data_IF_605127263508
#
_entry.id   IF_605127263508
#
_cell.length_a   1.000
_cell.length_b   1.000
_cell.length_c   1.000
_cell.angle_alpha   90.00
_cell.angle_beta   90.00
_cell.angle_gamma   90.00
#
_symmetry.space_group_name_H-M   'P 1'
#
loop_
_entity.id
_entity.type
_entity.pdbx_description
1 polymer ?
#
# COMPACT_ATOMS: atom_id res chain seq x y z
N UNK A 1 -18.62 3.78 14.51
CA UNK A 1 -19.01 3.10 13.18
C UNK A 1 -19.10 4.42 12.88
N UNK A 2 -18.12 4.41 12.07
CA UNK A 2 -18.13 5.66 10.58
C UNK A 2 -19.15 5.59 9.56
N UNK A 3 -20.31 6.45 9.48
CA UNK A 3 -21.23 6.62 7.90
C UNK A 3 -20.02 6.19 7.06
N UNK A 4 -20.64 5.20 6.07
CA UNK A 4 -20.50 4.75 4.83
C UNK A 4 -20.50 5.73 3.55
N UNK A 5 -21.15 6.69 4.45
CA UNK A 5 -20.96 8.14 3.27
C UNK A 5 -20.27 9.39 3.35
N UNK A 6 -19.99 10.15 2.38
CA UNK A 6 -19.35 11.28 2.58
C UNK A 6 -17.24 11.27 2.11
N UNK A 7 -16.95 11.93 1.95
CA UNK A 7 -15.52 12.32 1.43
C UNK A 7 -14.90 12.61 2.73
N UNK A 8 -13.50 12.18 3.05
CA UNK A 8 -12.65 12.89 3.83
C UNK A 8 -11.85 13.60 3.15
N UNK A 9 -12.04 15.68 3.02
CA UNK A 9 -11.90 16.70 2.72
C UNK A 9 -10.25 16.44 2.80
N UNK A 10 -10.00 15.76 4.08
CA UNK A 10 -8.29 15.94 4.33
C UNK A 10 -7.44 14.96 3.30
N UNK A 11 -8.05 14.25 2.59
CA UNK A 11 -7.51 13.25 1.85
C UNK A 11 -7.45 13.96 0.65
N UNK A 12 -6.44 13.98 -0.06
CA UNK A 12 -5.98 14.62 -1.69
C UNK A 12 -6.78 14.24 -2.47
N UNK A 13 -6.37 13.05 -2.95
CA UNK A 13 -6.30 12.14 -4.05
C UNK A 13 -7.13 10.44 -3.56
N UNK A 14 -7.17 10.28 -2.38
CA UNK A 14 -6.99 8.87 -1.68
C UNK A 14 -9.43 8.75 -0.89
N UNK A 15 -10.18 9.71 -1.10
CA UNK A 15 -11.23 9.88 -1.47
C UNK A 15 -12.02 8.91 -1.48
N UNK A 16 -11.81 8.32 -3.29
CA UNK A 16 -12.75 7.49 -3.40
C UNK A 16 -11.95 5.97 -2.48
N UNK A 17 -10.55 6.21 -2.80
CA UNK A 17 -10.15 4.86 -2.36
C UNK A 17 -10.74 4.18 -0.91
N UNK A 18 -10.58 5.25 0.53
CA UNK A 18 -10.83 5.49 1.78
C UNK A 18 -12.13 5.04 1.60
N UNK A 19 -13.21 5.72 0.96
CA UNK A 19 -14.49 5.21 0.68
C UNK A 19 -14.56 3.59 -0.07
N UNK A 20 -14.16 3.26 -0.91
CA UNK A 20 -14.50 1.90 -1.50
C UNK A 20 -13.45 0.85 -0.54
N UNK A 21 -12.64 0.98 0.58
CA UNK A 21 -12.14 0.46 1.89
C UNK A 21 -13.49 0.44 2.83
N UNK A 22 -13.84 1.52 3.20
CA UNK A 22 -15.42 1.32 4.02
C UNK A 22 -16.50 0.94 2.95
N UNK A 23 -16.72 0.42 2.06
CA UNK A 23 -17.50 0.10 1.11
C UNK A 23 -17.13 -1.59 1.40
N UNK A 24 -16.08 -2.01 1.08
CA UNK A 24 -15.60 -3.23 0.89
C UNK A 24 -15.74 -3.90 2.08
N UNK A 25 -15.94 -3.35 3.37
CA UNK A 25 -15.80 -3.61 4.92
C UNK A 25 -17.17 -3.84 4.55
N UNK A 26 -18.42 -2.66 4.99
CA UNK A 26 -19.83 -2.96 5.72
C UNK A 26 -20.79 -3.53 4.25
N UNK A 27 -20.59 -3.69 2.84
CA UNK A 27 -21.57 -3.82 1.85
C UNK A 27 -20.69 -4.72 1.09
N UNK A 28 -20.13 -5.01 0.61
CA UNK A 28 -18.56 -5.84 0.28
C UNK A 28 -19.82 -7.25 -0.95
N UNK A 29 -20.62 -7.71 -0.15
CA UNK A 29 -21.85 -9.07 -0.93
C UNK A 29 -22.65 -8.32 -1.53
N UNK A 30 -22.84 -7.47 -1.57
CA UNK A 30 -23.77 -6.58 -2.84
C UNK A 30 -23.33 -5.57 -3.64
N UNK A 31 -21.90 -5.34 -3.35
CA UNK A 31 -21.06 -5.27 -4.82
C UNK A 31 -20.79 -5.72 -5.80
N UNK A 32 -21.06 -5.42 -7.06
CA UNK A 32 -20.58 -6.03 -8.21
C UNK A 32 -19.28 -5.53 -8.93
N UNK A 33 -18.07 -5.85 -9.46
CA UNK A 33 -17.19 -5.54 -10.28
C UNK A 33 -17.71 -5.55 -11.13
N UNK A 34 -18.09 -4.32 -12.18
CA UNK A 34 -18.34 -4.67 -13.57
C UNK A 34 -17.14 -4.14 -14.15
N UNK A 35 -16.16 -5.19 -14.57
CA UNK A 35 -15.36 -4.93 -15.71
C UNK A 35 -14.95 -3.89 -17.09
N UNK A 36 -15.52 -3.12 -16.89
CA UNK A 36 -15.73 -1.88 -18.14
C UNK A 36 -14.37 -0.84 -17.96
N UNK A 37 -13.74 -1.10 -19.45
CA UNK A 37 -12.96 0.48 -19.75
C UNK A 37 -13.32 1.93 -19.48
N UNK A 38 -13.95 2.65 -18.60
CA UNK A 38 -14.42 3.25 -18.02
C UNK A 38 -13.66 4.49 -18.44
N UNK A 39 -12.20 4.60 -18.03
CA UNK A 39 -11.44 5.63 -17.98
C UNK A 39 -9.92 5.58 -18.37
N UNK A 40 -9.40 6.52 -19.02
CA UNK A 40 -7.66 6.74 -19.03
C UNK A 40 -7.44 7.92 -18.05
N UNK A 41 -6.17 7.01 -17.22
CA UNK A 41 -5.56 7.83 -16.21
C UNK A 41 -4.72 8.84 -16.86
N UNK A 42 -4.64 10.36 -16.56
CA UNK A 42 -3.72 11.29 -17.22
C UNK A 42 -3.01 11.74 -15.91
N UNK A 43 -1.71 11.51 -15.40
CA UNK A 43 -0.84 12.45 -14.75
C UNK A 43 -0.27 13.94 -15.23
N UNK A 44 -0.48 14.80 -14.88
CA UNK A 44 -0.26 16.08 -14.84
C UNK A 44 1.23 16.29 -14.21
N UNK A 45 2.00 16.90 -15.05
CA UNK A 45 3.09 17.59 -13.88
C UNK A 45 2.70 18.54 -13.07
N UNK A 46 3.27 18.62 -11.61
CA UNK A 46 2.53 19.64 -10.74
C UNK A 46 1.15 18.95 -9.94
N UNK A 47 0.69 18.62 -10.61
CA UNK A 47 -0.72 17.74 -10.01
C UNK A 47 -0.37 17.01 -8.51
N UNK A 48 -1.33 16.78 -7.73
CA UNK A 48 -1.48 16.37 -6.68
C UNK A 48 -1.05 14.47 -7.02
N UNK A 49 -1.32 14.08 -8.22
CA UNK A 49 -1.43 12.57 -8.78
C UNK A 49 -0.36 12.84 -9.12
N UNK A 50 1.00 13.58 -9.37
CA UNK A 50 2.14 13.74 -9.92
C UNK A 50 2.96 13.35 -8.56
N UNK A 51 2.82 13.83 -7.66
CA UNK A 51 3.40 14.48 -5.87
C UNK A 51 3.68 12.76 -5.73
N UNK A 52 4.18 11.69 -5.88
CA UNK A 52 4.47 9.99 -5.76
C UNK A 52 4.38 10.04 -3.87
N UNK A 53 5.60 11.02 -3.52
CA UNK A 53 5.88 10.63 -1.69
C UNK A 53 4.54 11.63 -0.61
N UNK A 54 3.66 12.61 -1.38
CA UNK A 54 2.51 12.59 -0.90
C UNK A 54 1.52 11.52 -0.97
N UNK A 55 1.29 11.18 -2.15
CA UNK A 55 0.36 10.03 -2.26
C UNK A 55 0.31 8.69 -1.67
N UNK A 56 1.94 8.12 -1.21
CA UNK A 56 2.20 7.12 -1.00
C UNK A 56 2.03 6.97 0.82
N UNK A 57 2.53 8.12 1.16
CA UNK A 57 2.61 8.28 2.56
C UNK A 57 0.86 8.43 3.03
N UNK A 58 0.51 9.66 2.41
CA UNK A 58 -1.50 9.33 2.79
C UNK A 58 -2.01 8.04 2.48
N UNK A 59 -1.63 7.09 1.58
CA UNK A 59 -2.07 6.01 1.09
C UNK A 59 -1.81 5.19 2.62
N UNK A 60 -0.53 4.84 2.99
CA UNK A 60 -0.09 3.88 3.96
C UNK A 60 -0.63 4.50 5.30
N UNK A 61 -0.61 6.09 5.25
CA UNK A 61 -1.55 6.42 6.69
C UNK A 61 -3.32 5.71 6.74
N UNK A 62 -3.52 5.99 5.62
CA UNK A 62 -5.02 5.70 5.54
C UNK A 62 -5.26 3.92 5.57
N UNK A 63 -4.37 2.97 4.78
CA UNK A 63 -4.49 1.52 5.24
C UNK A 63 -4.18 1.57 6.76
N UNK A 64 -3.18 2.06 6.84
CA UNK A 64 -3.00 2.09 8.79
C UNK A 64 -3.67 2.21 9.76
N UNK A 65 -4.25 3.17 9.38
CA UNK A 65 -5.75 3.51 10.23
C UNK A 65 -6.56 2.53 9.86
N UNK A 66 -7.26 2.33 9.09
CA UNK A 66 -8.17 1.39 8.32
C UNK A 66 -8.13 -0.08 8.96
N UNK A 67 -6.63 -0.40 8.95
CA UNK A 67 -6.06 -1.41 9.46
C UNK A 67 -5.93 -1.56 11.24
N UNK A 68 -5.95 -0.41 12.22
CA UNK A 68 -5.74 -0.44 13.46
C UNK A 68 -7.19 -0.11 13.67
N UNK A 69 -8.35 0.40 13.16
CA UNK A 69 -9.68 0.65 13.49
C UNK A 69 -10.54 -0.81 13.04
N UNK A 70 -9.85 -1.62 12.90
CA UNK A 70 -10.26 -3.35 12.50
C UNK A 70 -9.75 -4.58 12.83
N UNK A 71 -8.73 -4.01 13.51
CA UNK A 71 -7.76 -4.85 14.35
C UNK A 71 -8.59 -5.16 15.70
N UNK A 72 -9.56 -6.43 15.12
CA UNK A 72 -10.28 -6.52 16.59
C UNK A 72 -12.18 -6.93 16.53
N UNK A 73 -12.24 -6.39 15.83
CA UNK A 73 -13.50 -6.49 14.79
C UNK A 73 -13.86 -8.00 14.45
N UNK A 74 -15.03 -8.75 14.98
CA UNK A 74 -15.14 -10.07 14.32
C UNK A 74 -15.20 -10.01 12.68
N UNK A 75 -14.52 -10.44 11.84
CA UNK A 75 -14.75 -10.18 10.32
C UNK A 75 -13.26 -9.78 10.02
N UNK A 76 -12.19 -9.37 10.90
CA UNK A 76 -10.55 -9.51 10.35
C UNK A 76 -10.10 -10.30 10.01
N UNK A 77 -10.35 -10.96 8.96
CA UNK A 77 -9.36 -12.53 8.28
C UNK A 77 -8.50 -12.45 8.12
N UNK A 78 -7.95 -13.57 8.43
CA UNK A 78 -6.07 -13.46 8.27
C UNK A 78 -5.67 -12.94 6.14
N UNK A 79 -7.06 -13.21 5.25
CA UNK A 79 -6.56 -12.93 3.96
C UNK A 79 -6.83 -11.41 3.81
N UNK A 80 -7.66 -10.87 4.79
CA UNK A 80 -7.87 -9.42 4.41
C UNK A 80 -6.08 -8.63 5.29
N UNK A 81 -5.76 -9.37 6.67
CA UNK A 81 -4.86 -8.74 6.77
C UNK A 81 -3.35 -8.56 6.04
N UNK A 82 -3.79 -9.75 5.00
CA UNK A 82 -2.58 -10.48 4.28
C UNK A 82 -2.66 -9.40 2.84
N UNK A 83 -3.95 -8.91 2.68
CA UNK A 83 -4.17 -8.13 1.55
C UNK A 83 -3.76 -6.77 2.12
N UNK A 84 -4.20 -6.19 2.88
CA UNK A 84 -3.50 -5.19 3.60
C UNK A 84 -2.33 -5.06 4.02
N UNK A 85 -1.33 -5.46 4.19
CA UNK A 85 -0.35 -5.28 4.62
C UNK A 85 0.87 -5.69 3.37
N UNK A 86 -0.12 -6.65 2.20
CA UNK A 86 0.74 -6.38 0.94
C UNK A 86 0.80 -5.28 0.32
N UNK A 87 -1.06 -4.21 0.52
CA UNK A 87 -0.87 -2.87 -0.06
C UNK A 87 0.09 -2.04 0.78
N UNK A 88 0.69 -1.93 1.63
CA UNK A 88 1.05 -1.13 2.34
C UNK A 88 2.76 -1.14 1.76
N UNK A 89 3.23 -2.65 2.19
CA UNK A 89 4.27 -3.22 1.19
C UNK A 89 4.44 -2.35 -0.24
N UNK A 90 3.44 -2.43 -0.62
CA UNK A 90 3.80 -1.41 -1.99
C UNK A 90 3.54 -0.17 -2.04
N UNK A 91 3.20 0.84 -0.91
CA UNK A 91 3.64 2.12 -0.70
C UNK A 91 4.66 2.11 -0.31
N UNK A 92 5.38 1.54 0.67
CA UNK A 92 7.45 1.32 1.53
C UNK A 92 8.16 1.43 0.21
N UNK A 93 7.68 0.42 -1.01
CA UNK A 93 9.08 0.39 -2.39
C UNK A 93 8.84 1.45 -2.87
N UNK A 94 7.39 2.31 -2.44
CA UNK A 94 7.65 3.37 -4.08
C UNK A 94 7.98 4.54 -2.93
N UNK A 95 7.80 4.99 -1.71
CA UNK A 95 8.92 5.70 -0.82
C UNK A 95 10.11 5.42 -0.86
N UNK A 96 10.56 4.22 -0.91
CA UNK A 96 12.18 3.85 -1.18
C UNK A 96 12.87 4.61 -2.42
N UNK A 97 12.07 4.04 -3.23
CA UNK A 97 12.13 4.96 -4.90
C UNK A 97 12.08 5.97 -4.99
N UNK A 98 11.64 7.10 -4.11
CA UNK A 98 11.61 8.15 -3.75
C UNK A 98 12.50 8.86 -2.52
N UNK A 99 13.20 7.97 -2.55
CA UNK A 99 14.57 8.12 -1.09
C UNK A 99 14.02 8.74 0.48
N UNK A 100 12.11 8.14 0.62
CA UNK A 100 11.90 8.44 2.07
C UNK A 100 12.10 7.10 3.12
N UNK A 101 13.47 7.17 3.08
CA UNK A 101 13.71 5.72 3.76
C UNK A 101 12.99 5.41 5.12
N UNK A 102 12.84 6.38 6.09
CA UNK A 102 12.10 6.58 7.30
C UNK A 102 10.95 6.13 7.05
N UNK A 103 9.93 6.80 6.38
CA UNK A 103 8.64 6.44 6.19
C UNK A 103 8.30 5.14 5.68
N UNK A 104 9.24 4.47 4.57
CA UNK A 104 9.14 2.94 4.10
C UNK A 104 9.72 2.30 5.13
N UNK A 105 10.27 2.30 6.06
CA UNK A 105 11.00 1.57 7.55
C UNK A 105 9.64 1.38 8.33
N UNK A 106 8.74 2.82 8.67
CA UNK A 106 7.41 2.68 9.27
C UNK A 106 6.30 1.68 8.63
N UNK A 107 6.50 1.57 7.59
CA UNK A 107 5.54 1.22 7.08
C UNK A 107 5.97 -0.53 6.69
N UNK A 108 6.73 -0.64 6.30
CA UNK A 108 7.33 -1.95 6.45
C UNK A 108 7.36 -2.75 7.41
N UNK A 109 7.37 -2.40 8.97
CA UNK A 109 7.68 -2.70 10.09
C UNK A 109 5.87 -2.47 10.30
N UNK A 110 4.71 -2.21 10.25
CA UNK A 110 3.41 -1.93 10.62
C UNK A 110 2.69 -3.64 9.33
N UNK A 111 3.51 -3.29 7.81
CA UNK A 111 2.96 -4.66 7.45
C UNK A 111 3.56 -5.47 7.93
N UNK A 112 4.70 -5.93 8.66
CA UNK A 112 4.99 -7.00 8.96
C UNK A 112 4.19 -7.69 10.31
N UNK A 113 3.79 -6.40 11.28
CA UNK A 113 2.93 -6.46 12.40
C UNK A 113 1.64 -7.49 12.20
N UNK A 114 1.08 -6.39 11.19
CA UNK A 114 0.21 -7.22 10.62
C UNK A 114 -0.18 -8.65 9.59
N UNK A 115 0.94 -9.02 9.12
CA UNK A 115 1.09 -10.41 9.20
C UNK A 115 2.43 -10.70 8.27
N UNK A 116 3.38 -11.55 9.07
CA UNK A 116 4.58 -11.96 9.47
C UNK A 116 4.97 -13.06 8.71
N UNK A 117 3.73 -13.21 7.91
CA UNK A 117 3.68 -14.19 6.34
C UNK A 117 3.60 -13.30 5.51
N UNK A 118 3.60 -12.31 5.54
CA UNK A 118 3.19 -11.41 4.08
C UNK A 118 4.43 -11.38 3.27
N UNK A 119 4.16 -11.68 2.25
CA UNK A 119 5.22 -12.26 1.45
C UNK A 119 6.04 -10.61 1.36
N UNK A 120 6.89 -10.69 1.17
CA UNK A 120 8.06 -9.61 0.14
C UNK A 120 7.54 -10.18 -1.15
N UNK A 121 6.46 -9.79 -1.73
CA UNK A 121 6.30 -10.66 -3.27
C UNK A 121 7.22 -11.17 -3.98
N UNK A 122 8.77 -11.01 -3.79
CA UNK A 122 10.05 -11.33 -4.27
C UNK A 122 10.38 -12.89 -4.42
N UNK A 123 10.76 -13.66 -5.08
CA UNK A 123 11.97 -14.74 -4.99
C UNK A 123 12.38 -15.03 -3.56
N UNK A 124 12.68 -16.43 -3.12
CA UNK A 124 13.25 -16.70 -2.09
C UNK A 124 14.88 -15.87 -1.73
N UNK A 125 15.39 -15.58 -2.51
CA UNK A 125 16.79 -14.19 -2.22
C UNK A 125 16.04 -13.14 -1.60
N UNK A 126 15.48 -12.42 -1.99
CA UNK A 126 14.98 -11.27 -1.65
C UNK A 126 14.51 -10.88 -0.13
N UNK A 127 13.52 -11.98 0.12
CA UNK A 127 13.35 -12.35 1.41
C UNK A 127 14.16 -12.31 2.81
N UNK A 128 15.69 -13.11 2.11
CA UNK A 128 16.58 -13.51 3.02
C UNK A 128 17.56 -11.92 3.02
N UNK A 129 17.88 -11.15 1.85
CA UNK A 129 18.28 -10.17 1.90
C UNK A 129 17.68 -9.25 3.01
N UNK A 130 16.37 -9.06 2.84
CA UNK A 130 15.69 -7.93 3.72
C UNK A 130 15.81 -8.40 4.82
N UNK A 131 15.99 -9.78 5.46
CA UNK A 131 16.41 -9.76 6.80
C UNK A 131 17.88 -9.54 7.58
N UNK A 132 18.56 -9.75 6.03
CA UNK A 132 20.05 -9.67 6.79
C UNK A 132 20.22 -8.10 6.31
N UNK A 133 20.04 -7.45 5.38
CA UNK A 133 20.44 -5.82 5.37
C UNK A 133 19.61 -4.82 5.95
N UNK A 134 18.27 -5.02 5.91
CA UNK A 134 17.00 -4.38 6.41
C UNK A 134 16.32 -4.37 5.01
N UNK A 135 15.14 -4.18 4.86
CA UNK A 135 14.13 -3.38 4.08
C UNK A 135 14.56 -2.68 2.81
N UNK A 136 15.27 -1.94 2.84
CA UNK A 136 16.13 -0.38 2.33
C UNK A 136 16.57 -0.99 1.49
N UNK A 137 18.17 -1.19 2.06
CA UNK A 137 19.14 -1.65 1.24
C UNK A 137 18.62 -2.72 0.63
N UNK A 138 18.34 -4.15 0.57
CA UNK A 138 17.89 -4.85 -0.41
C UNK A 138 17.06 -4.52 -1.23
N UNK A 139 15.99 -3.11 -0.89
CA UNK A 139 15.24 -2.78 -2.14
C UNK A 139 16.10 -1.73 -3.11
N UNK A 140 17.11 -1.27 -2.50
CA UNK A 140 18.22 -0.89 -2.98
C UNK A 140 18.85 -1.38 -4.12
N UNK A 141 19.30 -2.63 -3.53
CA UNK A 141 20.00 -3.45 -4.52
C UNK A 141 19.36 -4.12 -5.02
N UNK A 142 18.12 -4.61 -5.16
CA UNK A 142 17.16 -5.14 -6.22
C UNK A 142 17.48 -4.34 -7.30
N UNK A 143 16.97 -2.86 -6.94
CA UNK A 143 16.73 -1.85 -8.12
C UNK A 143 18.15 -1.86 -9.11
N UNK A 144 19.08 -1.60 -8.53
CA UNK A 144 20.08 -1.46 -9.02
C UNK A 144 20.42 -2.87 -9.50
N UNK A 145 20.36 -3.98 -9.48
CA UNK A 145 20.88 -5.18 -10.25
C UNK A 145 19.55 -4.97 -11.34
N UNK A 146 18.52 -4.73 -11.11
CA UNK A 146 17.70 -5.23 -12.22
C UNK A 146 17.87 -3.56 -12.57
N UNK A 147 18.40 -2.61 -12.30
CA UNK A 147 18.96 -1.49 -13.65
C UNK A 147 19.94 -2.11 -14.90
N UNK A 148 21.08 -2.91 -14.15
CA UNK A 148 22.05 -3.31 -14.50
C UNK A 148 21.68 -4.57 -15.62
N UNK A 149 20.93 -5.17 -15.46
CA UNK A 149 20.22 -7.03 -15.87
C UNK A 149 19.41 -6.32 -17.21
N UNK A 150 18.45 -5.18 -16.93
CA UNK A 150 17.37 -4.57 -17.80
C UNK A 150 18.09 -3.33 -19.13
N UNK A 151 19.53 -3.20 -19.10
CA UNK A 151 20.39 -2.42 -20.34
C UNK A 151 21.23 -3.31 -21.00
N UNK A 152 20.92 -4.71 -21.43
CA UNK A 152 20.70 -5.09 -22.67
C UNK A 152 19.65 -5.30 -23.74
#
# INVERSE_FOLDING_TARGET
MRAVGGFDASLPCWQEYELHLRLALQRWRTIRHLTIFLCTYYVVSGSISSHQVRMFTTRAAVLRRFAEEELGVEGFTGGRRDAIATEIMGCARILIRCGRDDDAVGAYAFARSLSPATPYPAKWPLRLAVRLVGPVRAEWARTWLTRRLGSR
#
